data_IF_343908191412
#
_entry.id   IF_343908191412
#
_cell.length_a   1.000
_cell.length_b   1.000
_cell.length_c   1.000
_cell.angle_alpha   90.00
_cell.angle_beta   90.00
_cell.angle_gamma   90.00
#
_symmetry.space_group_name_H-M   'P 1'
#
loop_
_entity.id
_entity.type
_entity.pdbx_description
1 polymer ?
#
# COMPACT_ATOMS: atom_id res chain seq x y z
N UNK A 1 -7.78 -11.84 -0.64
CA UNK A 1 -6.12 -11.90 0.26
C UNK A 1 -4.98 -10.51 -0.60
N UNK A 2 -5.22 -9.98 -0.08
CA UNK A 2 -4.26 -8.54 -0.01
C UNK A 2 -3.08 -8.69 0.08
N UNK A 3 -1.95 -7.16 -0.61
CA UNK A 3 -0.59 -7.36 -0.15
C UNK A 3 -0.18 -5.97 -0.18
N UNK A 4 0.38 -5.89 0.87
CA UNK A 4 0.83 -4.66 1.00
C UNK A 4 2.59 -4.04 0.02
N UNK A 5 3.04 -3.58 -0.48
CA UNK A 5 4.62 -3.96 -0.91
C UNK A 5 4.84 -2.12 -1.50
N UNK A 6 6.48 -2.24 -0.92
CA UNK A 6 6.95 -0.57 -1.19
C UNK A 6 7.85 -1.26 -2.32
N UNK A 7 8.00 -0.10 -3.31
CA UNK A 7 8.76 0.02 -4.99
C UNK A 7 10.28 0.46 -3.55
N UNK A 8 11.57 -0.37 -4.02
CA UNK A 8 12.76 -0.57 -3.94
C UNK A 8 13.48 -0.52 -5.28
N UNK A 9 14.88 -0.06 -5.02
CA UNK A 9 15.99 -0.10 -5.99
C UNK A 9 15.73 -1.14 -6.86
N UNK A 10 15.60 -3.12 -6.08
CA UNK A 10 15.92 -3.48 -6.44
C UNK A 10 14.84 -4.67 -6.96
N UNK A 11 13.22 -3.99 -6.53
CA UNK A 11 12.54 -4.82 -7.31
C UNK A 11 11.14 -4.37 -6.41
N UNK A 12 10.29 -4.79 -5.61
CA UNK A 12 9.42 -4.89 -4.54
C UNK A 12 9.82 -5.48 -3.31
N UNK A 13 9.42 -4.80 -1.85
CA UNK A 13 9.05 -5.42 -0.77
C UNK A 13 7.90 -5.73 -0.28
N UNK A 14 7.88 -7.02 0.11
CA UNK A 14 6.22 -6.58 0.85
C UNK A 14 6.40 -6.19 2.34
N UNK A 15 5.24 -5.81 2.33
CA UNK A 15 5.33 -4.83 3.86
C UNK A 15 4.27 -5.80 5.00
N UNK A 16 3.16 -6.07 4.52
CA UNK A 16 2.11 -6.68 4.45
C UNK A 16 1.45 -7.48 3.90
N UNK A 17 0.53 -8.46 4.29
CA UNK A 17 -0.26 -9.11 3.79
C UNK A 17 -1.75 -8.94 4.62
N UNK A 18 -2.66 -9.11 4.19
CA UNK A 18 -4.34 -8.86 4.85
C UNK A 18 -5.19 -9.76 3.73
N UNK A 19 -6.61 -10.44 4.80
CA UNK A 19 -7.57 -10.92 4.59
C UNK A 19 -8.59 -10.43 4.31
N UNK A 20 -10.05 -10.30 3.51
CA UNK A 20 -10.90 -9.79 3.89
C UNK A 20 -11.17 -10.42 5.34
N UNK A 21 -11.26 -12.15 5.13
CA UNK A 21 -12.11 -12.73 6.53
C UNK A 21 -11.10 -12.43 7.46
N UNK A 22 -10.11 -11.62 7.54
CA UNK A 22 -9.52 -11.59 8.79
C UNK A 22 -9.65 -10.10 9.21
N UNK A 23 -10.03 -9.50 9.90
CA UNK A 23 -10.29 -8.17 10.27
C UNK A 23 -8.98 -7.53 10.98
N UNK A 24 -8.69 -8.33 11.87
CA UNK A 24 -7.02 -8.00 12.56
C UNK A 24 -6.01 -7.88 11.38
N UNK A 25 -5.58 -8.64 10.48
CA UNK A 25 -4.90 -8.41 9.83
C UNK A 25 -5.16 -7.32 9.23
N UNK A 26 -6.47 -6.82 8.28
CA UNK A 26 -6.69 -6.17 7.40
C UNK A 26 -6.17 -4.55 8.87
N UNK A 27 -6.40 -4.47 9.52
CA UNK A 27 -6.36 -3.55 10.96
C UNK A 27 -4.52 -2.85 10.72
N UNK A 28 -3.59 -4.24 10.71
CA UNK A 28 -2.59 -4.22 10.82
C UNK A 28 -1.81 -3.34 9.73
N UNK A 29 -2.30 -3.75 8.27
CA UNK A 29 -2.02 -3.66 7.06
C UNK A 29 -2.63 -2.00 7.36
N UNK A 30 -3.73 -1.50 7.58
CA UNK A 30 -3.73 -0.26 7.25
C UNK A 30 -2.51 0.71 8.69
N UNK A 31 -2.66 0.32 9.96
CA UNK A 31 -2.06 1.35 10.46
C UNK A 31 0.05 1.06 9.69
N UNK A 32 -0.41 0.44 9.16
CA UNK A 32 1.25 0.57 8.57
C UNK A 32 1.03 1.51 7.31
N UNK A 33 0.22 1.11 6.57
CA UNK A 33 -0.27 1.70 5.37
C UNK A 33 0.11 3.45 5.75
N UNK A 34 -0.87 3.57 6.96
CA UNK A 34 -0.92 5.06 7.71
C UNK A 34 0.32 5.87 7.90
N UNK A 35 1.03 4.75 8.47
CA UNK A 35 2.73 5.02 8.71
C UNK A 35 3.44 5.59 7.87
N UNK A 36 2.98 4.65 6.47
CA UNK A 36 3.94 5.26 5.25
C UNK A 36 3.50 6.38 4.61
N UNK A 37 2.48 6.61 4.57
CA UNK A 37 1.93 7.75 4.28
C UNK A 37 2.90 9.05 4.71
N UNK A 38 2.34 9.09 6.54
CA UNK A 38 3.00 9.96 7.11
C UNK A 38 4.66 10.02 6.88
N UNK A 39 4.97 8.82 6.38
CA UNK A 39 6.82 8.53 5.87
C UNK A 39 6.63 9.77 4.78
N UNK A 40 5.87 10.22 4.00
CA UNK A 40 5.64 10.87 2.21
C UNK A 40 5.62 9.70 1.72
N UNK A 41 5.28 8.29 1.41
CA UNK A 41 4.79 7.95 0.14
C UNK A 41 3.97 8.03 -0.08
N UNK A 42 3.39 7.35 -1.61
CA UNK A 42 2.32 7.53 -1.91
C UNK A 42 1.90 6.00 -2.32
N UNK A 43 0.42 5.40 -2.07
CA UNK A 43 -0.11 4.60 -1.89
C UNK A 43 -0.72 4.20 -3.21
N UNK A 44 -0.72 3.19 -4.09
CA UNK A 44 -1.53 3.16 -5.08
C UNK A 44 -2.13 1.73 -5.43
N UNK A 45 -3.08 1.81 -5.62
CA UNK A 45 -3.73 0.48 -6.17
C UNK A 45 -2.92 -0.25 -7.24
N UNK A 46 -2.37 -1.53 -7.61
CA UNK A 46 -1.55 -1.66 -8.77
C UNK A 46 -2.77 -2.35 -9.69
N UNK A 47 -3.81 -2.82 -9.56
CA UNK A 47 -4.79 -3.11 -10.84
C UNK A 47 -5.34 -2.21 -11.42
N UNK A 48 -5.36 -0.99 -10.53
CA UNK A 48 -6.36 0.16 -10.91
C UNK A 48 -5.44 0.94 -12.24
N UNK A 49 -5.56 1.49 -13.35
CA UNK A 49 -4.96 2.20 -14.29
C UNK A 49 -4.87 3.91 -13.62
N UNK A 50 -6.27 4.38 -13.21
CA UNK A 50 -6.32 5.69 -12.70
C UNK A 50 -4.62 5.95 -11.85
N UNK A 51 -4.19 5.07 -11.07
CA UNK A 51 -3.21 5.43 -10.34
C UNK A 51 -3.47 6.52 -9.36
N UNK A 52 -4.59 6.18 -8.81
CA UNK A 52 -4.84 7.24 -7.50
C UNK A 52 -4.45 7.20 -6.13
N UNK A 53 -4.06 7.95 -5.92
CA UNK A 53 -3.55 7.78 -4.47
C UNK A 53 -4.46 7.26 -3.21
N UNK A 54 -4.05 6.77 -2.87
CA UNK A 54 -4.54 5.86 -1.85
C UNK A 54 -4.64 6.67 -0.34
N UNK A 55 -5.50 6.73 0.06
CA UNK A 55 -5.84 7.07 1.92
C UNK A 55 -6.14 6.14 2.73
N UNK A 56 -6.73 5.21 2.25
CA UNK A 56 -6.90 4.07 3.06
C UNK A 56 -6.85 2.84 2.19
N UNK A 57 -6.51 1.65 3.32
CA UNK A 57 -6.35 0.22 2.16
C UNK A 57 -7.53 -0.24 2.10
N UNK A 58 -7.95 -0.24 0.63
CA UNK A 58 -8.77 -1.26 -0.01
C UNK A 58 -8.84 -2.89 0.48
N UNK A 59 -9.93 -3.21 1.29
CA UNK A 59 -10.18 -4.70 1.86
C UNK A 59 -10.06 -5.82 0.53
N UNK A 60 -10.52 -4.82 -0.67
CA UNK A 60 -11.00 -5.82 -1.96
C UNK A 60 -9.82 -5.36 -2.91
N UNK A 61 -8.71 -5.08 -2.25
CA UNK A 61 -7.72 -4.51 -3.25
C UNK A 61 -6.36 -5.94 -3.14
N UNK A 62 -6.21 -6.05 -4.35
CA UNK A 62 -5.25 -7.55 -4.90
C UNK A 62 -3.72 -6.89 -4.24
N UNK A 63 -3.57 -6.18 -4.53
CA UNK A 63 -2.28 -5.07 -4.33
C UNK A 63 -2.01 -4.19 -4.53
N UNK A 64 -1.23 -3.57 -3.45
CA UNK A 64 -1.23 -1.74 -3.37
C UNK A 64 0.20 -1.64 -2.95
N UNK A 65 0.62 -0.99 -3.65
CA UNK A 65 2.15 -0.27 -3.81
C UNK A 65 2.21 1.36 -3.65
N UNK A 66 3.81 0.85 -2.82
CA UNK A 66 3.88 2.20 -1.83
C UNK A 66 5.18 3.02 -2.77
N UNK A 67 5.20 4.02 -3.50
CA UNK A 67 5.89 4.54 -3.99
C UNK A 67 6.53 6.03 -3.49
N UNK A 68 7.76 6.69 -3.56
CA UNK A 68 8.19 7.82 -2.94
C UNK A 68 7.61 8.92 -4.21
N UNK A 69 7.10 9.59 -4.32
CA UNK A 69 7.36 10.51 -5.11
C UNK A 69 8.13 11.22 -5.79
N UNK A 70 8.50 11.43 -6.64
CA UNK A 70 10.35 12.10 -7.26
C UNK A 70 9.89 13.54 -7.19
N UNK A 71 8.90 13.82 -6.74
CA UNK A 71 8.84 15.75 -7.02
C UNK A 71 9.08 16.62 -6.50
N UNK A 72 9.42 16.32 -5.54
CA UNK A 72 10.31 16.70 -4.16
C UNK A 72 11.35 18.12 -5.07
N UNK A 73 11.76 18.00 -6.08
CA UNK A 73 12.16 19.30 -5.88
C UNK A 73 12.73 20.02 -5.63
#
# INVERSE_FOLDING_TARGET
MGVLKRRVLTGHETLAEWSPEDPASLEAAQQLLQRELEAGYMAVRAEDDDNEPLTELPADADVVILTMPMGGG
#
